data_IF_774724635142
#
_entry.id   IF_774724635142
#
_cell.length_a   1.000
_cell.length_b   1.000
_cell.length_c   1.000
_cell.angle_alpha   90.00
_cell.angle_beta   90.00
_cell.angle_gamma   90.00
#
_symmetry.space_group_name_H-M   'P 1'
#
loop_
_entity.id
_entity.type
_entity.pdbx_description
1 polymer ?
#
# COMPACT_ATOMS: atom_id res chain seq x y z
N UNK A 1 65.29 41.51 -19.98
CA UNK A 1 65.19 39.91 -19.28
C UNK A 1 64.72 40.08 -17.78
N UNK A 2 64.16 40.89 -17.64
CA UNK A 2 63.20 41.01 -15.88
C UNK A 2 61.99 41.19 -15.49
N UNK A 3 61.37 41.24 -16.43
CA UNK A 3 59.78 40.72 -16.69
C UNK A 3 59.05 39.33 -16.71
N UNK A 4 59.72 38.79 -16.65
CA UNK A 4 59.73 37.35 -16.95
C UNK A 4 59.49 36.27 -15.75
N UNK A 5 60.26 36.89 -14.90
CA UNK A 5 60.52 36.29 -13.57
C UNK A 5 59.17 36.61 -12.48
N UNK A 6 58.46 37.77 -12.44
CA UNK A 6 57.47 37.95 -11.57
C UNK A 6 55.97 37.70 -11.96
N UNK A 7 56.02 36.73 -13.21
CA UNK A 7 54.52 36.20 -13.48
C UNK A 7 54.87 34.62 -12.95
N UNK A 8 55.99 34.20 -12.80
CA UNK A 8 55.88 32.76 -12.33
C UNK A 8 55.88 32.76 -11.22
N UNK A 9 56.14 33.82 -9.83
CA UNK A 9 55.80 33.46 -8.58
C UNK A 9 54.58 34.02 -8.37
N UNK A 10 53.58 34.16 -9.15
CA UNK A 10 52.44 34.83 -9.10
C UNK A 10 51.27 33.22 -8.75
N UNK A 11 51.47 32.45 -9.83
CA UNK A 11 51.24 31.54 -10.34
C UNK A 11 51.18 30.21 -9.01
N UNK A 12 52.63 30.27 -8.66
CA UNK A 12 52.60 28.95 -7.71
C UNK A 12 52.28 28.96 -6.18
N UNK A 13 51.53 30.64 -5.68
CA UNK A 13 50.70 31.14 -4.66
C UNK A 13 49.49 30.78 -4.76
N UNK A 14 48.87 30.35 -5.71
CA UNK A 14 47.02 30.57 -5.79
C UNK A 14 46.95 28.94 -5.66
N UNK A 15 47.78 27.82 -5.91
CA UNK A 15 47.18 26.80 -6.00
C UNK A 15 47.61 25.76 -4.38
N UNK A 16 48.19 26.55 -3.74
CA UNK A 16 48.27 26.21 -2.33
C UNK A 16 47.04 26.78 -1.08
N UNK A 17 45.98 27.21 -1.89
CA UNK A 17 45.12 28.01 -0.87
C UNK A 17 43.60 27.51 -1.18
N UNK A 18 43.42 26.19 -1.88
CA UNK A 18 42.07 25.53 -1.70
C UNK A 18 42.46 24.20 -1.89
N UNK A 19 43.25 23.50 -1.17
CA UNK A 19 43.22 22.35 -0.55
C UNK A 19 42.75 22.43 0.83
N UNK A 20 41.64 22.66 1.33
CA UNK A 20 40.68 21.73 2.77
C UNK A 20 40.85 20.57 3.23
N UNK A 21 41.86 20.57 3.78
CA UNK A 21 41.94 19.03 4.64
C UNK A 21 40.46 18.56 4.46
N UNK A 22 40.33 17.08 3.95
CA UNK A 22 39.16 16.53 4.03
C UNK A 22 39.65 15.92 5.34
N UNK A 23 39.27 16.27 6.74
CA UNK A 23 39.54 16.09 7.69
C UNK A 23 39.61 13.94 7.80
N UNK A 24 40.63 13.37 7.57
CA UNK A 24 40.21 11.55 7.74
C UNK A 24 39.46 11.60 9.11
N UNK A 25 38.57 11.33 8.75
CA UNK A 25 37.74 10.46 10.52
C UNK A 25 39.18 9.48 11.23
N UNK A 26 39.23 9.83 12.07
CA UNK A 26 39.94 8.75 12.94
C UNK A 26 39.68 7.16 12.72
N UNK A 27 40.37 6.42 12.89
CA UNK A 27 39.74 4.99 12.68
C UNK A 27 39.50 4.76 14.00
N UNK A 28 37.76 4.20 13.96
CA UNK A 28 37.38 4.21 15.03
C UNK A 28 38.00 2.93 15.48
N UNK A 29 38.75 2.99 16.79
CA UNK A 29 39.29 2.14 17.74
C UNK A 29 38.09 0.42 18.30
N UNK A 30 37.97 0.24 17.27
CA UNK A 30 36.90 -1.21 17.46
C UNK A 30 37.47 -2.32 18.39
N UNK A 31 38.77 -2.57 19.31
CA UNK A 31 39.15 -3.38 20.28
C UNK A 31 38.98 -3.03 22.02
N UNK A 32 38.24 -1.76 22.23
CA UNK A 32 37.50 -1.36 23.19
C UNK A 32 35.75 -1.12 23.43
N UNK A 33 35.12 -1.76 22.07
CA UNK A 33 33.38 -1.75 22.32
C UNK A 33 33.11 -2.45 23.25
N UNK A 34 32.31 -2.19 24.26
CA UNK A 34 31.91 -2.63 24.98
C UNK A 34 30.38 -3.62 24.79
N UNK A 35 30.48 -4.48 25.57
CA UNK A 35 29.03 -4.93 25.19
C UNK A 35 28.06 -3.60 24.57
N UNK A 36 27.12 -3.30 23.99
CA UNK A 36 26.01 -2.13 24.38
C UNK A 36 24.87 -2.94 24.30
N UNK A 37 24.51 -2.05 26.08
CA UNK A 37 23.28 -2.83 26.53
C UNK A 37 22.27 -1.65 26.14
N UNK A 38 22.40 -0.92 25.54
CA UNK A 38 21.61 0.81 25.74
C UNK A 38 20.64 0.58 25.11
N UNK A 39 20.18 1.80 24.03
CA UNK A 39 19.11 2.25 23.42
C UNK A 39 19.78 1.15 21.73
N UNK A 40 18.35 1.08 21.00
CA UNK A 40 18.77 0.19 19.56
C UNK A 40 19.80 1.61 18.49
N UNK A 41 20.24 1.14 18.35
CA UNK A 41 21.34 2.22 17.31
C UNK A 41 20.45 1.90 15.76
N UNK A 42 20.77 3.72 15.69
CA UNK A 42 20.09 4.26 14.61
C UNK A 42 20.89 3.54 13.13
N UNK A 43 20.19 3.32 11.79
CA UNK A 43 21.07 3.14 11.08
C UNK A 43 20.59 4.31 10.04
N UNK A 44 21.75 3.86 8.75
CA UNK A 44 22.24 5.40 8.03
C UNK A 44 20.86 5.80 7.54
N UNK A 45 20.73 7.38 7.01
CA UNK A 45 19.40 7.58 6.83
C UNK A 45 18.37 7.91 8.17
N UNK A 46 18.62 7.55 8.96
CA UNK A 46 17.40 7.62 9.98
C UNK A 46 17.60 8.78 10.90
N UNK A 47 16.69 9.79 10.28
CA UNK A 47 16.56 10.89 11.10
C UNK A 47 16.08 10.60 12.63
N UNK A 48 17.24 10.98 13.51
CA UNK A 48 16.93 11.94 14.82
C UNK A 48 15.75 12.96 14.84
N UNK A 49 14.10 12.56 15.24
CA UNK A 49 13.83 13.95 16.13
C UNK A 49 13.72 13.92 17.36
N UNK A 50 13.84 12.55 17.25
CA UNK A 50 14.19 12.40 19.08
C UNK A 50 15.18 11.75 19.11
N UNK A 51 16.40 11.88 20.28
CA UNK A 51 17.28 11.61 20.05
C UNK A 51 17.44 10.54 21.34
N UNK A 52 16.09 10.11 21.78
CA UNK A 52 15.84 9.43 22.88
C UNK A 52 15.65 7.76 22.32
N UNK A 53 14.86 7.80 20.43
CA UNK A 53 14.54 7.09 20.09
C UNK A 53 15.64 5.74 19.99
N UNK A 54 17.16 6.12 19.32
CA UNK A 54 18.07 5.17 18.62
C UNK A 54 19.25 6.02 18.99
N UNK A 55 20.58 5.60 18.92
CA UNK A 55 21.75 6.06 18.90
C UNK A 55 22.23 6.07 17.26
N UNK A 56 22.49 7.39 17.18
CA UNK A 56 23.45 7.33 15.36
C UNK A 56 24.71 6.78 14.89
N UNK A 57 24.55 5.86 14.59
CA UNK A 57 26.03 5.13 14.01
C UNK A 57 27.00 5.55 12.74
N UNK A 58 26.24 6.19 12.36
CA UNK A 58 26.89 6.80 10.78
C UNK A 58 26.40 5.75 9.66
N UNK A 59 27.29 5.41 8.68
CA UNK A 59 27.21 4.69 7.66
C UNK A 59 26.81 2.99 7.48
N UNK A 60 26.28 2.77 7.12
CA UNK A 60 26.10 0.88 7.17
C UNK A 60 26.93 0.06 7.03
N UNK A 61 27.95 0.58 6.55
CA UNK A 61 29.61 -0.25 6.67
C UNK A 61 29.43 -0.71 7.81
N UNK A 62 29.36 0.35 8.98
CA UNK A 62 29.99 0.32 10.46
C UNK A 62 29.14 -0.90 10.93
N UNK A 63 27.86 -1.21 10.71
CA UNK A 63 26.94 -1.94 11.08
C UNK A 63 27.32 -3.53 10.68
N UNK A 64 27.74 -3.68 9.35
CA UNK A 64 28.67 -4.75 8.84
C UNK A 64 29.23 -5.06 9.52
N UNK A 65 30.02 -4.10 10.18
CA UNK A 65 31.74 -4.72 10.73
C UNK A 65 31.36 -4.93 11.81
N UNK A 66 30.00 -4.43 12.87
CA UNK A 66 30.03 -4.82 14.27
C UNK A 66 29.74 -6.19 14.44
N UNK A 67 28.32 -6.80 13.37
CA UNK A 67 28.14 -7.54 12.99
C UNK A 67 29.00 -8.93 12.96
N UNK A 68 30.13 -8.68 11.96
CA UNK A 68 31.64 -9.10 11.67
C UNK A 68 32.15 -9.68 13.20
N UNK A 69 31.78 -8.44 13.86
CA UNK A 69 32.88 -8.98 15.18
C UNK A 69 31.86 -9.62 16.11
N UNK A 70 30.94 -9.77 15.68
CA UNK A 70 29.78 -10.69 16.44
C UNK A 70 28.83 -9.89 17.80
N UNK A 71 28.87 -8.31 17.87
CA UNK A 71 28.40 -7.62 17.64
C UNK A 71 26.74 -7.57 17.13
N UNK A 72 25.94 -8.02 17.71
CA UNK A 72 24.33 -8.74 17.53
C UNK A 72 23.80 -6.66 17.51
N UNK A 73 23.14 -6.75 16.59
CA UNK A 73 22.58 -5.33 16.15
C UNK A 73 20.58 -5.27 16.71
N UNK A 74 20.31 -4.32 17.81
CA UNK A 74 19.30 -4.65 18.04
C UNK A 74 18.42 -3.44 17.05
N UNK A 75 17.80 -4.61 16.17
CA UNK A 75 16.78 -3.70 15.38
C UNK A 75 15.20 -2.90 16.26
N UNK A 76 15.40 -1.78 15.89
CA UNK A 76 13.88 -1.25 16.99
C UNK A 76 12.56 -1.70 16.11
N UNK A 77 11.88 -2.26 16.60
CA UNK A 77 10.62 -2.30 15.44
C UNK A 77 9.84 -0.91 15.48
N UNK A 78 8.86 -1.06 14.18
CA UNK A 78 8.21 0.00 14.01
C UNK A 78 7.36 0.13 15.18
N UNK A 79 7.47 1.65 15.71
CA UNK A 79 6.44 1.83 16.52
C UNK A 79 5.23 2.10 16.61
N UNK A 80 4.22 1.33 16.55
CA UNK A 80 3.05 1.05 15.48
C UNK A 80 1.69 0.91 16.67
N UNK A 81 0.52 1.35 16.31
CA UNK A 81 0.26 1.11 17.29
C UNK A 81 -1.12 -0.24 17.10
N UNK A 82 -1.76 -1.13 17.66
CA UNK A 82 -2.67 -2.38 17.35
C UNK A 82 -3.60 -1.93 17.24
N UNK A 83 -4.51 -1.97 16.12
CA UNK A 83 -5.55 -1.94 15.29
C UNK A 83 -6.81 -2.06 16.63
N UNK A 84 -7.70 -1.42 16.60
CA UNK A 84 -9.12 -2.36 16.84
C UNK A 84 -9.63 -3.55 16.23
N UNK A 85 -9.53 -4.55 16.61
CA UNK A 85 -10.33 -5.70 16.04
C UNK A 85 -11.69 -5.53 15.61
N UNK A 86 -12.53 -4.41 16.69
CA UNK A 86 -13.76 -4.59 15.52
C UNK A 86 -13.82 -3.87 14.08
N UNK A 87 -12.33 -2.86 13.79
CA UNK A 87 -12.07 -3.02 11.63
C UNK A 87 -11.95 -4.00 11.28
N UNK A 88 -11.62 -5.38 11.67
CA UNK A 88 -11.32 -6.12 10.60
C UNK A 88 -13.26 -7.08 10.57
N UNK A 89 -14.13 -6.47 11.28
CA UNK A 89 -15.35 -7.04 11.56
C UNK A 89 -16.07 -6.55 9.61
N UNK A 90 -16.49 -8.20 9.02
CA UNK A 90 -17.29 -7.24 7.63
C UNK A 90 -18.74 -6.89 8.27
N UNK A 91 -19.33 -5.79 7.52
CA UNK A 91 -20.60 -5.42 8.05
C UNK A 91 -21.27 -6.37 7.24
N UNK A 92 -21.52 -7.40 6.33
CA UNK A 92 -22.82 -8.21 5.82
C UNK A 92 -22.13 -9.42 5.40
N UNK A 93 -22.54 -10.51 5.11
CA UNK A 93 -22.27 -11.92 4.05
C UNK A 93 -22.83 -11.71 3.03
N UNK A 94 -22.07 -11.90 2.02
CA UNK A 94 -21.90 -11.77 0.63
C UNK A 94 -21.33 -13.30 0.56
N UNK A 95 -22.35 -13.16 -0.93
CA UNK A 95 -22.30 -14.36 -1.76
C UNK A 95 -21.59 -13.86 -2.95
N UNK A 96 -21.01 -14.72 -4.09
CA UNK A 96 -20.59 -14.48 -5.25
C UNK A 96 -21.39 -16.08 -6.27
N UNK A 97 -21.64 -15.46 -7.10
CA UNK A 97 -22.11 -16.15 -8.35
C UNK A 97 -20.87 -16.32 -9.34
N UNK A 98 -20.66 -17.56 -9.52
CA UNK A 98 -19.72 -18.02 -10.71
C UNK A 98 -20.52 -18.04 -12.27
N UNK A 99 -21.56 -17.73 -12.66
CA UNK A 99 -22.03 -18.29 -13.41
C UNK A 99 -22.45 -16.90 -14.41
N UNK A 100 -21.99 -16.93 -15.53
CA UNK A 100 -21.51 -16.16 -17.02
C UNK A 100 -23.04 -15.27 -17.73
N UNK A 101 -24.26 -16.67 -16.91
CA UNK A 101 -25.59 -15.84 -17.50
C UNK A 101 -26.48 -15.03 -16.23
N UNK A 102 -27.46 -14.73 -16.98
CA UNK A 102 -28.65 -14.17 -16.17
C UNK A 102 -28.83 -14.70 -14.80
N UNK A 103 -29.08 -14.12 -13.81
CA UNK A 103 -29.37 -15.33 -12.50
C UNK A 103 -30.66 -14.79 -12.32
N UNK A 104 -31.66 -16.34 -12.20
CA UNK A 104 -33.03 -15.69 -11.80
C UNK A 104 -32.83 -15.39 -10.49
N UNK A 105 -33.68 -14.12 -10.20
CA UNK A 105 -34.40 -13.73 -8.94
C UNK A 105 -36.06 -13.66 -8.57
N UNK A 106 -36.25 -13.98 -7.36
CA UNK A 106 -37.32 -14.49 -6.87
C UNK A 106 -38.16 -13.50 -6.09
N UNK A 107 -39.30 -13.09 -6.03
CA UNK A 107 -39.45 -12.47 -5.09
C UNK A 107 -40.18 -12.98 -4.06
N UNK A 108 -40.46 -14.34 -3.79
CA UNK A 108 -40.77 -15.02 -2.36
C UNK A 108 -39.99 -16.10 -2.51
N UNK A 109 -40.29 -17.08 -1.45
CA UNK A 109 -38.71 -18.04 -1.04
C UNK A 109 -40.00 -19.45 -1.69
N UNK A 110 -41.63 -18.67 -1.88
CA UNK A 110 -42.41 -19.97 -2.23
C UNK A 110 -41.51 -19.85 -4.05
N UNK A 111 -42.02 -18.93 -4.24
CA UNK A 111 -41.71 -18.34 -6.22
C UNK A 111 -39.88 -19.06 -6.38
N UNK A 112 -39.22 -19.00 -5.22
CA UNK A 112 -37.86 -20.15 -5.38
C UNK A 112 -37.90 -21.32 -5.68
N UNK A 113 -39.04 -21.45 -4.73
CA UNK A 113 -38.71 -23.25 -4.57
C UNK A 113 -39.80 -23.31 -5.79
N UNK A 114 -40.49 -23.60 -6.62
CA UNK A 114 -41.22 -23.06 -7.45
C UNK A 114 -40.92 -23.46 -9.08
N UNK A 115 -39.28 -22.25 -9.10
CA UNK A 115 -38.48 -21.59 -10.13
C UNK A 115 -39.39 -21.07 -10.63
N UNK A 116 -40.51 -20.11 -9.97
CA UNK A 116 -41.26 -18.75 -11.05
C UNK A 116 -40.35 -17.37 -10.78
N UNK A 117 -39.77 -17.24 -11.14
CA UNK A 117 -38.80 -16.14 -11.75
C UNK A 117 -39.16 -14.74 -11.92
N UNK A 118 -39.38 -13.68 -11.16
CA UNK A 118 -40.51 -12.49 -11.70
C UNK A 118 -39.25 -12.20 -13.06
N UNK A 119 -37.78 -11.82 -12.82
CA UNK A 119 -37.14 -11.34 -13.11
C UNK A 119 -35.51 -11.99 -13.54
N UNK A 120 -34.32 -11.56 -14.24
CA UNK A 120 -33.17 -11.98 -14.41
C UNK A 120 -32.30 -10.92 -14.10
N UNK A 121 -31.43 -11.19 -12.96
CA UNK A 121 -30.54 -9.83 -13.46
C UNK A 121 -29.39 -10.34 -14.13
N UNK A 122 -29.75 -9.57 -15.38
CA UNK A 122 -28.90 -9.70 -16.50
C UNK A 122 -27.45 -8.99 -16.12
N UNK A 123 -26.68 -9.51 -16.61
CA UNK A 123 -25.05 -9.23 -16.68
C UNK A 123 -24.21 -9.93 -17.50
N UNK A 124 -23.19 -9.75 -18.12
CA UNK A 124 -22.44 -9.81 -19.19
C UNK A 124 -21.53 -10.67 -18.60
N UNK A 125 -20.50 -11.31 -18.78
CA UNK A 125 -19.37 -12.60 -18.38
C UNK A 125 -19.20 -12.28 -17.29
N UNK A 126 -19.03 -11.05 -16.09
CA UNK A 126 -18.74 -10.93 -15.12
C UNK A 126 -19.08 -11.39 -13.52
N UNK A 127 -18.37 -11.33 -12.32
CA UNK A 127 -18.64 -12.21 -11.31
C UNK A 127 -19.66 -10.96 -10.50
N UNK A 128 -20.65 -11.83 -10.24
CA UNK A 128 -21.56 -10.89 -9.56
C UNK A 128 -21.33 -11.65 -7.82
N UNK A 129 -21.54 -10.38 -6.89
CA UNK A 129 -21.35 -10.32 -5.91
C UNK A 129 -22.81 -9.76 -4.98
N UNK A 130 -23.39 -10.73 -4.58
CA UNK A 130 -25.19 -10.22 -3.69
C UNK A 130 -24.48 -10.37 -1.92
N UNK A 131 -24.91 -9.42 -1.62
CA UNK A 131 -25.12 -9.43 0.00
C UNK A 131 -26.52 -9.89 0.24
N UNK A 132 -26.37 -10.81 1.33
CA UNK A 132 -27.63 -11.74 1.83
C UNK A 132 -27.85 -11.27 3.23
N UNK A 133 -29.38 -11.51 3.50
CA UNK A 133 -29.49 -11.27 4.50
C UNK A 133 -30.10 -12.97 5.68
N UNK A 134 -30.31 -13.36 4.85
CA UNK A 134 -30.70 -14.88 5.52
C UNK A 134 -30.64 -16.28 4.54
N UNK A 135 -30.47 -17.19 4.97
CA UNK A 135 -29.84 -18.53 3.81
C UNK A 135 -31.26 -19.17 4.98
N UNK A 136 -32.13 -19.79 4.13
CA UNK A 136 -32.85 -20.91 3.97
C UNK A 136 -32.48 -22.63 3.48
N UNK A 137 -32.34 -23.58 4.53
CA UNK A 137 -32.03 -24.92 3.83
C UNK A 137 -33.84 -25.54 3.62
N UNK A 138 -34.06 -25.99 2.64
CA UNK A 138 -35.39 -26.58 2.64
C UNK A 138 -34.79 -28.00 1.68
N UNK A 139 -35.73 -28.93 1.39
CA UNK A 139 -35.99 -30.29 0.79
C UNK A 139 -35.45 -29.70 -0.97
N UNK A 140 -36.17 -28.90 -1.37
CA UNK A 140 -35.87 -28.37 -2.53
C UNK A 140 -34.59 -27.65 -3.19
N UNK A 141 -33.77 -27.23 -1.78
CA UNK A 141 -32.79 -26.66 -2.24
C UNK A 141 -32.18 -25.91 -1.12
N UNK A 142 -31.36 -24.97 -1.39
CA UNK A 142 -30.32 -24.10 0.05
C UNK A 142 -31.27 -23.04 -1.03
N UNK A 143 -31.58 -21.58 -0.49
CA UNK A 143 -31.63 -20.49 -0.65
C UNK A 143 -31.25 -19.65 -0.19
N UNK A 144 -31.12 -18.09 -0.95
CA UNK A 144 -30.39 -16.61 -0.26
C UNK A 144 -31.48 -15.68 -0.17
N UNK A 145 -32.02 -14.98 0.72
CA UNK A 145 -32.23 -13.63 0.51
C UNK A 145 -31.13 -12.41 0.27
N UNK A 146 -31.32 -11.90 -0.94
CA UNK A 146 -31.12 -10.80 -1.27
C UNK A 146 -31.02 -9.48 0.19
N UNK A 147 -30.35 -8.72 -0.09
CA UNK A 147 -30.57 -7.39 1.04
C UNK A 147 -31.59 -6.38 0.14
N UNK A 148 -31.72 -6.93 -0.93
CA UNK A 148 -32.90 -6.05 -2.25
C UNK A 148 -34.15 -6.66 -2.01
N UNK A 149 -34.04 -7.85 -1.04
CA UNK A 149 -35.38 -8.58 -0.86
C UNK A 149 -36.10 -9.56 -1.67
N UNK A 150 -35.00 -9.60 -2.54
CA UNK A 150 -35.00 -11.34 -3.76
C UNK A 150 -34.74 -12.29 -2.88
N UNK A 151 -34.92 -14.02 -3.62
CA UNK A 151 -34.55 -14.83 -3.05
C UNK A 151 -33.55 -15.11 -4.64
N UNK A 152 -32.30 -15.98 -4.34
CA UNK A 152 -31.59 -16.30 -5.11
C UNK A 152 -31.42 -18.14 -4.72
N UNK A 153 -31.55 -19.27 -5.83
CA UNK A 153 -31.05 -20.38 -5.41
C UNK A 153 -29.68 -20.63 -5.15
N UNK A 154 -29.04 -21.35 -4.49
CA UNK A 154 -27.57 -21.52 -4.15
C UNK A 154 -26.90 -22.23 -4.88
N UNK A 155 -27.62 -22.83 -6.15
CA UNK A 155 -27.00 -23.70 -6.99
C UNK A 155 -26.83 -22.66 -8.18
N UNK A 156 -27.23 -20.98 -8.27
CA UNK A 156 -27.11 -20.06 -9.29
C UNK A 156 -25.97 -19.46 -8.38
N UNK A 157 -26.03 -19.41 -6.67
CA UNK A 157 -24.60 -18.57 -6.37
C UNK A 157 -23.57 -19.37 -5.76
N UNK A 158 -22.33 -19.44 -5.98
CA UNK A 158 -21.35 -20.80 -5.60
C UNK A 158 -21.04 -19.86 -4.07
N UNK A 159 -22.02 -20.16 -3.29
CA UNK A 159 -21.74 -19.45 -1.71
C UNK A 159 -20.47 -20.16 -0.51
N UNK A 160 -19.50 -20.84 -1.62
CA UNK A 160 -18.36 -21.16 -0.80
C UNK A 160 -17.30 -20.39 -0.98
N UNK A 161 -17.70 -19.59 -2.09
CA UNK A 161 -16.16 -18.47 -2.52
C UNK A 161 -16.31 -17.07 -1.92
N UNK A 162 -15.49 -16.95 -1.51
CA UNK A 162 -14.62 -15.36 -1.37
C UNK A 162 -15.68 -14.72 -0.65
N UNK A 163 -16.11 -14.48 0.62
CA UNK A 163 -16.05 -13.51 2.11
C UNK A 163 -14.22 -13.36 2.11
N UNK A 164 -13.44 -13.27 1.39
CA UNK A 164 -12.28 -13.00 2.47
C UNK A 164 -12.59 -11.91 3.66
N UNK A 165 -12.14 -12.75 4.97
CA UNK A 165 -12.26 -12.17 6.52
C UNK A 165 -11.98 -11.05 6.38
N UNK A 166 -12.26 -9.91 6.76
CA UNK A 166 -12.21 -8.40 6.85
C UNK A 166 -10.59 -8.50 7.69
N UNK A 167 -9.83 -8.05 7.53
CA UNK A 167 -8.51 -7.97 7.48
C UNK A 167 -7.51 -6.30 7.69
N UNK A 168 -7.23 -6.19 8.63
CA UNK A 168 -6.56 -5.07 8.61
C UNK A 168 -4.82 -5.48 8.58
N UNK A 169 -4.20 -5.05 7.46
CA UNK A 169 -3.33 -4.80 6.92
C UNK A 169 -2.07 -4.01 6.69
N UNK A 170 -3.18 -2.80 7.59
CA UNK A 170 -2.14 -1.36 7.61
C UNK A 170 -1.10 -1.47 9.11
N UNK A 171 -0.47 -0.05 8.90
CA UNK A 171 -0.20 0.44 10.09
C UNK A 171 -0.66 1.51 10.79
N UNK A 172 -0.68 1.69 11.91
CA UNK A 172 -1.29 2.59 12.89
C UNK A 172 0.30 3.41 13.49
N UNK A 173 0.14 4.64 13.34
CA UNK A 173 1.18 5.26 13.94
C UNK A 173 0.86 6.50 15.33
N UNK A 174 1.60 6.90 16.43
CA UNK A 174 1.50 8.20 16.83
C UNK A 174 2.23 8.86 16.92
N UNK A 175 3.42 8.21 15.88
CA UNK A 175 4.48 9.23 15.58
C UNK A 175 5.09 8.69 14.72
N UNK A 176 5.28 9.80 13.48
CA UNK A 176 6.10 9.32 12.04
C UNK A 176 7.04 8.65 12.29
N UNK A 177 7.25 7.22 11.61
CA UNK A 177 8.39 6.60 12.05
C UNK A 177 10.02 7.28 11.01
N UNK A 178 11.01 7.09 11.77
CA UNK A 178 12.16 7.80 11.69
C UNK A 178 12.79 6.39 10.19
N UNK A 179 12.77 4.94 10.26
CA UNK A 179 13.24 4.25 9.45
C UNK A 179 11.89 4.16 8.18
N UNK A 180 12.61 4.25 7.05
CA UNK A 180 11.54 4.03 5.75
C UNK A 180 11.07 2.87 5.98
N UNK A 181 10.06 2.39 5.64
CA UNK A 181 9.46 0.39 5.63
C UNK A 181 8.44 0.48 4.21
N UNK A 182 8.21 -0.81 4.29
CA UNK A 182 7.41 -0.96 3.42
C UNK A 182 6.79 -2.72 3.61
N UNK A 183 5.81 -3.36 2.51
CA UNK A 183 5.99 -4.72 2.75
C UNK A 183 6.02 -5.53 1.75
N UNK A 184 6.49 -6.72 1.76
CA UNK A 184 6.74 -7.94 0.69
C UNK A 184 5.14 -8.08 0.13
N UNK A 185 5.47 -8.29 -1.23
CA UNK A 185 4.49 -8.42 -2.07
C UNK A 185 4.30 -9.72 -2.56
N UNK A 186 5.11 -10.43 -2.74
CA UNK A 186 5.46 -12.09 -3.12
C UNK A 186 6.29 -12.64 -1.95
N UNK A 187 6.29 -13.44 -1.97
CA UNK A 187 7.56 -14.66 -0.98
C UNK A 187 8.62 -14.36 -1.48
N UNK A 188 9.66 -14.38 -0.64
CA UNK A 188 11.01 -13.36 -1.23
C UNK A 188 12.48 -14.20 -0.29
N UNK A 189 13.65 -14.46 -0.80
CA UNK A 189 14.67 -14.69 0.11
C UNK A 189 15.62 -13.48 0.00
N UNK A 190 15.81 -12.65 0.71
CA UNK A 190 17.23 -11.62 0.89
C UNK A 190 18.05 -12.26 0.31
N UNK A 191 19.05 -11.49 -0.19
CA UNK A 191 20.03 -11.76 -0.56
C UNK A 191 21.85 -11.33 0.51
N UNK A 192 22.91 -11.61 0.71
CA UNK A 192 23.86 -11.51 1.70
C UNK A 192 24.60 -10.11 0.61
N UNK A 193 24.12 -10.08 -0.59
CA UNK A 193 24.76 -8.54 -1.06
C UNK A 193 23.79 -8.32 -2.31
N UNK A 194 23.64 -6.48 -2.64
CA UNK A 194 22.92 -6.26 -3.68
C UNK A 194 23.02 -6.73 -5.19
N UNK A 195 22.90 -7.86 -5.03
CA UNK A 195 23.35 -8.38 -6.48
C UNK A 195 22.70 -9.72 -6.56
N UNK A 196 22.70 -10.10 -7.61
CA UNK A 196 22.03 -11.13 -8.56
C UNK A 196 22.71 -12.87 -8.28
N UNK A 197 23.82 -12.65 -7.92
CA UNK A 197 24.70 -13.88 -7.55
C UNK A 197 25.09 -13.94 -6.61
N UNK A 198 24.41 -13.19 -5.28
CA UNK A 198 24.76 -13.13 -4.44
C UNK A 198 23.69 -14.32 -3.77
N UNK A 199 24.89 -15.36 -2.49
CA UNK A 199 23.72 -15.94 -1.87
C UNK A 199 22.52 -15.64 -0.84
N UNK A 200 21.37 -16.58 -1.35
CA UNK A 200 20.44 -15.88 -0.54
C UNK A 200 20.68 -16.06 1.21
N UNK A 201 20.17 -16.07 1.76
CA UNK A 201 20.47 -15.99 3.51
C UNK A 201 20.01 -16.90 3.98
N UNK A 202 18.69 -17.79 3.11
CA UNK A 202 17.85 -18.86 3.69
C UNK A 202 17.04 -17.95 4.37
N UNK A 203 16.44 -16.91 5.07
CA UNK A 203 15.51 -16.37 5.06
C UNK A 203 14.18 -16.08 4.12
N UNK A 204 13.09 -16.88 4.70
CA UNK A 204 12.10 -16.48 3.93
C UNK A 204 10.93 -15.40 4.30
N UNK A 205 10.83 -14.42 3.36
CA UNK A 205 9.78 -13.50 3.69
C UNK A 205 8.41 -13.68 3.11
N UNK A 206 7.50 -13.61 3.91
CA UNK A 206 6.17 -14.46 3.34
C UNK A 206 5.46 -12.94 3.11
N UNK A 207 4.71 -13.13 2.07
CA UNK A 207 3.69 -12.09 1.23
C UNK A 207 2.89 -10.74 3.03
N UNK A 208 2.86 -9.84 2.42
CA UNK A 208 2.90 -8.78 3.71
C UNK A 208 3.67 -8.47 4.65
N UNK A 209 4.61 -9.39 4.96
CA UNK A 209 5.63 -9.08 6.04
C UNK A 209 6.31 -7.83 6.16
N UNK A 210 6.18 -6.90 7.22
CA UNK A 210 6.75 -5.41 6.99
C UNK A 210 7.83 -5.71 7.25
N UNK A 211 8.81 -4.94 6.33
CA UNK A 211 10.25 -4.79 6.63
C UNK A 211 10.21 -3.04 7.16
N UNK A 212 11.67 -3.09 7.54
CA UNK A 212 12.20 -1.81 7.43
C UNK A 212 13.71 -1.56 6.38
N UNK A 213 13.64 -0.43 5.62
CA UNK A 213 14.41 -0.31 4.88
C UNK A 213 15.47 0.65 5.47
N UNK A 214 16.98 0.28 5.66
CA UNK A 214 17.85 0.88 6.64
C UNK A 214 19.28 1.51 4.75
N UNK A 215 19.03 0.62 4.24
CA UNK A 215 19.77 0.93 3.00
C UNK A 215 19.34 0.98 1.74
N UNK A 216 19.57 1.65 0.33
CA UNK A 216 19.01 1.81 -0.51
C UNK A 216 20.37 1.57 -1.85
N UNK A 217 20.59 1.12 -2.50
CA UNK A 217 21.51 0.93 -3.39
C UNK A 217 20.72 0.97 -4.80
N UNK A 218 21.05 1.74 -6.30
CA UNK A 218 20.73 1.79 -7.48
C UNK A 218 21.30 0.77 -7.90
N UNK A 219 21.49 -0.09 -8.99
CA UNK A 219 22.21 -0.80 -9.60
C UNK A 219 21.68 -0.20 -11.08
N UNK A 220 22.84 -1.24 -12.09
CA UNK A 220 21.94 -0.70 -13.66
C UNK A 220 20.55 -1.67 -13.86
N UNK A 221 20.42 -2.79 -12.92
CA UNK A 221 19.37 -3.47 -13.13
C UNK A 221 17.84 -2.88 -12.12
N UNK A 222 18.13 -2.87 -11.21
CA UNK A 222 17.20 -2.48 -10.11
C UNK A 222 17.20 -2.06 -8.85
N UNK A 223 16.49 -1.78 -8.19
CA UNK A 223 17.03 -1.24 -6.31
C UNK A 223 17.01 -2.08 -5.73
N UNK A 224 18.03 -2.25 -4.63
CA UNK A 224 18.00 -3.02 -3.82
C UNK A 224 17.64 -2.44 -2.43
N UNK A 225 17.07 -3.32 -1.95
CA UNK A 225 16.71 -2.31 0.02
C UNK A 225 17.57 -3.16 1.13
N UNK A 226 18.26 -2.97 1.99
CA UNK A 226 18.91 -3.46 3.09
C UNK A 226 17.86 -3.78 3.95
N UNK A 227 17.39 -4.77 4.73
CA UNK A 227 16.61 -4.87 5.25
C UNK A 227 17.54 -5.24 6.62
N UNK A 228 18.50 -5.40 6.54
CA UNK A 228 19.36 -6.28 8.19
C UNK A 228 20.37 -6.42 7.69
N UNK A 229 21.26 -6.32 8.85
CA UNK A 229 22.79 -7.03 8.40
C UNK A 229 22.52 -8.01 7.28
N UNK A 230 23.91 -7.91 5.93
CA UNK A 230 23.52 -8.99 4.95
C UNK A 230 22.49 -9.48 4.19
N UNK A 231 21.46 -8.42 4.57
CA UNK A 231 20.45 -8.95 4.45
C UNK A 231 19.30 -7.71 2.97
N UNK A 232 19.45 -8.43 1.62
CA UNK A 232 19.47 -7.52 0.96
C UNK A 232 18.03 -7.73 -0.45
N UNK A 233 16.95 -7.20 -0.54
CA UNK A 233 15.89 -7.33 -1.23
C UNK A 233 15.76 -6.76 -1.97
N UNK A 234 15.36 -7.28 -3.42
CA UNK A 234 15.15 -6.54 -5.18
C UNK A 234 13.82 -6.07 -4.57
N UNK A 235 13.64 -4.96 -5.25
CA UNK A 235 12.68 -3.75 -5.21
C UNK A 235 11.37 -4.31 -5.93
N UNK A 236 11.14 -5.50 -6.75
CA UNK A 236 9.93 -6.00 -7.31
C UNK A 236 9.55 -6.81 -6.65
N UNK A 237 10.31 -7.20 -5.15
CA UNK A 237 9.29 -8.02 -4.34
C UNK A 237 8.70 -6.88 -3.23
N UNK A 238 9.08 -5.66 -2.94
CA UNK A 238 8.80 -4.44 -2.25
C UNK A 238 7.59 -3.59 -2.26
N UNK A 239 6.71 -3.22 -1.21
CA UNK A 239 6.31 -1.72 -1.84
C UNK A 239 6.69 -1.24 -0.61
N UNK A 240 7.66 0.25 -0.90
CA UNK A 240 7.72 1.32 -0.38
C UNK A 240 6.74 1.92 0.25
N UNK A 241 6.46 2.36 1.61
CA UNK A 241 6.39 3.71 1.57
C UNK A 241 7.45 4.94 1.62
N UNK A 242 7.14 5.54 0.88
CA UNK A 242 7.37 7.23 0.87
C UNK A 242 7.09 7.87 1.74
N UNK A 243 7.77 7.95 3.17
CA UNK A 243 7.30 8.99 4.11
C UNK A 243 7.33 10.81 3.74
N UNK A 244 6.01 11.44 3.52
CA UNK A 244 6.55 12.33 3.22
C UNK A 244 5.16 13.37 3.89
N UNK A 245 6.20 14.06 5.39
CA UNK A 245 5.55 15.11 5.90
C UNK A 245 5.14 16.34 5.74
N UNK A 246 5.81 16.94 4.34
CA UNK A 246 5.18 18.06 3.48
C UNK A 246 4.01 17.67 2.81
N UNK A 247 3.11 18.80 3.50
CA UNK A 247 1.63 19.18 2.86
C UNK A 247 1.87 19.05 0.96
N UNK A 248 0.99 18.41 0.50
CA UNK A 248 1.05 18.83 -1.39
C UNK A 248 0.78 20.17 -1.82
N UNK A 249 1.17 20.75 -2.94
CA UNK A 249 0.67 21.74 -2.69
C UNK A 249 -0.83 22.34 -2.81
N UNK A 250 -1.55 22.42 -2.26
CA UNK A 250 -3.35 22.96 -2.47
C UNK A 250 -3.55 22.15 -1.18
N UNK A 251 -2.95 21.87 -0.48
CA UNK A 251 -3.52 21.40 1.04
C UNK A 251 -3.23 22.16 2.06
N UNK A 252 -3.81 22.81 2.93
CA UNK A 252 -3.85 23.65 3.29
C UNK A 252 -3.56 23.69 4.86
N UNK A 253 -4.64 22.54 5.41
CA UNK A 253 -4.77 21.72 6.45
C UNK A 253 -4.21 20.99 7.18
N UNK A 254 -2.80 21.02 7.09
CA UNK A 254 -2.02 19.85 7.39
C UNK A 254 -2.62 18.32 7.46
N UNK A 255 -3.56 18.20 6.62
CA UNK A 255 -4.32 16.64 6.63
C UNK A 255 -4.81 16.47 5.49
N UNK A 256 -4.46 15.40 5.29
CA UNK A 256 -4.90 14.75 3.77
C UNK A 256 -4.97 12.94 3.62
N UNK A 257 -5.07 12.59 2.45
CA UNK A 257 -4.76 11.43 2.32
C UNK A 257 -4.04 11.23 0.80
N UNK A 258 -2.79 10.44 0.83
CA UNK A 258 -1.53 10.61 -0.17
C UNK A 258 -1.78 9.02 -0.86
N UNK A 259 -1.75 9.21 -2.15
CA UNK A 259 -1.84 7.88 -3.03
C UNK A 259 -0.59 8.13 -3.81
N UNK A 260 0.10 7.02 -4.01
CA UNK A 260 0.95 6.57 -4.33
C UNK A 260 0.97 5.50 -5.50
N UNK A 261 0.76 5.74 -6.71
CA UNK A 261 0.55 4.56 -7.53
C UNK A 261 1.79 3.81 -7.96
N UNK A 262 2.74 4.41 -8.01
CA UNK A 262 4.00 3.31 -8.49
C UNK A 262 4.35 2.29 -7.07
N UNK A 263 3.93 2.95 -5.96
CA UNK A 263 4.59 1.87 -5.15
C UNK A 263 3.35 0.83 -4.57
N UNK A 264 1.87 1.86 -4.99
CA UNK A 264 1.02 0.93 -4.74
C UNK A 264 0.52 0.90 -2.99
N UNK A 265 0.74 2.11 -2.25
CA UNK A 265 0.71 2.32 -1.36
C UNK A 265 -0.47 3.56 -0.93
N UNK A 266 -1.26 4.00 0.34
CA UNK A 266 -1.71 4.85 0.59
C UNK A 266 -0.79 5.12 1.74
N UNK A 267 -1.02 6.56 2.20
CA UNK A 267 -0.86 6.86 3.34
C UNK A 267 -1.51 7.90 3.93
N UNK A 268 -1.79 8.42 5.44
CA UNK A 268 -2.47 9.45 5.82
C UNK A 268 -2.13 10.43 6.74
N UNK A 269 -2.08 11.45 6.98
CA UNK A 269 -0.98 12.70 7.62
C UNK A 269 -2.45 13.47 8.57
N UNK A 270 -1.81 13.52 9.86
CA UNK A 270 -2.91 14.57 10.22
C UNK A 270 -1.58 15.43 11.41
N UNK A 271 -1.71 16.64 11.03
CA UNK A 271 -0.77 17.61 11.28
C UNK A 271 0.60 17.68 10.86
N UNK A 272 0.65 17.03 9.87
CA UNK A 272 2.08 16.51 9.44
C UNK A 272 2.31 15.58 9.72
N UNK A 273 1.53 14.55 10.59
CA UNK A 273 2.45 13.27 11.08
C UNK A 273 1.66 12.45 10.46
N UNK A 274 2.52 11.08 10.03
CA UNK A 274 1.83 9.99 9.38
C UNK A 274 0.92 9.50 10.77
N UNK A 275 -0.29 8.87 10.20
CA UNK A 275 -0.70 7.99 11.25
C UNK A 275 -1.65 7.10 10.62
N UNK A 276 -1.16 6.73 9.31
CA UNK A 276 -2.20 5.30 9.33
C UNK A 276 -1.00 5.39 7.86
N UNK A 277 -0.79 3.65 7.06
CA UNK A 277 -0.15 3.84 6.09
C UNK A 277 -0.59 1.61 6.00
N UNK A 278 -0.80 1.79 4.17
CA UNK A 278 -1.37 0.93 3.69
C UNK A 278 -0.87 0.25 2.59
N UNK A 279 -0.64 -0.86 2.22
CA UNK A 279 -0.80 -1.33 0.86
C UNK A 279 -2.42 -1.06 0.27
N UNK A 280 -2.89 -1.10 -1.04
CA UNK A 280 -3.85 -0.51 -2.08
C UNK A 280 -3.93 -1.55 -3.25
N UNK A 281 -4.76 -1.32 -4.19
CA UNK A 281 -4.64 -1.91 -5.34
C UNK A 281 -5.64 -0.51 -6.01
N UNK A 282 -4.66 -0.25 -7.37
CA UNK A 282 -5.14 1.00 -7.91
C UNK A 282 -5.43 0.37 -9.29
N UNK A 283 -6.11 1.44 -10.19
CA UNK A 283 -6.61 1.38 -11.45
C UNK A 283 -5.68 0.59 -12.43
N UNK A 284 -5.80 -0.61 -13.03
CA UNK A 284 -4.72 -1.05 -13.71
C UNK A 284 -4.99 -0.77 -15.70
N UNK A 285 -4.13 -0.74 -16.35
CA UNK A 285 -4.13 0.36 -17.82
C UNK A 285 -5.18 -0.56 -18.12
N UNK A 286 -6.47 0.23 -19.06
CA UNK A 286 -6.34 1.14 -19.58
C UNK A 286 -7.02 2.29 -18.73
N UNK A 287 -7.80 1.75 -17.56
CA UNK A 287 -8.36 2.09 -16.33
C UNK A 287 -8.06 2.56 -15.02
N UNK A 288 -6.74 3.83 -15.78
CA UNK A 288 -5.55 4.17 -13.87
C UNK A 288 -6.75 4.98 -13.64
N UNK A 289 -6.25 5.16 -12.07
CA UNK A 289 -6.29 5.90 -10.95
C UNK A 289 -6.10 7.35 -11.54
N UNK A 290 -7.05 8.44 -11.60
CA UNK A 290 -6.13 9.78 -12.11
C UNK A 290 -5.12 10.78 -11.35
N UNK A 291 -3.81 10.32 -11.48
CA UNK A 291 -3.01 11.58 -10.63
C UNK A 291 -3.78 12.90 -10.75
N UNK A 292 -3.61 13.51 -9.32
CA UNK A 292 -4.07 14.92 -8.98
C UNK A 292 -4.74 14.80 -7.65
N UNK A 293 -4.96 16.14 -7.55
CA UNK A 293 -5.22 16.79 -5.80
C UNK A 293 -6.66 16.91 -6.10
N UNK A 294 -7.44 16.18 -5.42
CA UNK A 294 -8.56 15.94 -5.54
C UNK A 294 -9.23 16.02 -3.80
N UNK A 295 -10.64 16.09 -3.25
CA UNK A 295 -11.24 15.98 -2.06
C UNK A 295 -12.48 15.09 -2.05
N UNK A 296 -12.27 13.93 -0.37
CA UNK A 296 -13.27 13.80 -0.14
C UNK A 296 -14.98 14.18 -0.37
N UNK A 297 -15.15 14.05 -1.37
CA UNK A 297 -16.50 14.55 -1.52
C UNK A 297 -18.26 14.00 -1.67
N UNK A 298 -17.78 12.50 -1.20
CA UNK A 298 -19.03 11.65 -0.69
C UNK A 298 -18.69 10.25 0.17
N UNK A 299 -19.29 10.51 1.26
CA UNK A 299 -19.27 9.09 2.45
C UNK A 299 -20.32 8.07 1.77
N UNK A 300 -20.12 6.82 2.04
CA UNK A 300 -21.03 5.67 1.96
C UNK A 300 -20.83 4.99 2.73
N UNK A 301 -21.21 4.26 4.27
CA UNK A 301 -20.58 2.73 4.94
C UNK A 301 -21.17 1.81 3.49
N UNK A 302 -22.19 2.19 2.64
CA UNK A 302 -22.03 0.96 1.84
C UNK A 302 -22.16 1.36 0.68
N UNK A 303 -22.36 0.47 -0.18
CA UNK A 303 -22.32 0.85 -2.06
C UNK A 303 -22.82 -0.12 -2.64
N UNK A 304 -23.76 -0.18 -3.77
CA UNK A 304 -23.57 -1.44 -4.96
C UNK A 304 -22.44 -0.55 -6.01
N UNK A 305 -21.57 -0.81 -6.90
CA UNK A 305 -20.81 -0.82 -7.56
C UNK A 305 -21.41 -1.97 -8.67
N UNK A 306 -21.47 -1.34 -9.96
CA UNK A 306 -21.71 -2.00 -10.92
C UNK A 306 -21.23 -1.39 -12.68
N UNK A 307 -20.97 -1.87 -13.38
CA UNK A 307 -19.76 -1.56 -14.77
C UNK A 307 -19.34 -2.45 -15.38
N UNK A 308 -18.96 -1.55 -16.76
CA UNK A 308 -18.59 -2.45 -17.80
C UNK A 308 -18.14 -0.95 -18.32
N UNK A 309 -16.70 -1.98 -18.98
CA UNK A 309 -15.81 -0.65 -19.92
C UNK A 309 -15.76 -1.54 -21.11
N UNK A 310 -15.75 -2.40 -21.38
CA UNK A 310 -15.73 -3.12 -22.65
C UNK A 310 -16.95 -2.77 -23.52
N UNK A 311 -17.25 -2.55 -24.77
CA UNK A 311 -18.67 -2.72 -25.29
C UNK A 311 -19.69 -4.04 -25.41
N UNK A 312 -18.79 -5.03 -25.08
CA UNK A 312 -19.36 -6.43 -25.25
C UNK A 312 -19.71 -6.63 -23.67
N UNK A 313 -19.47 -5.90 -23.05
CA UNK A 313 -19.71 -5.55 -21.48
C UNK A 313 -18.82 -7.65 -20.73
N UNK A 314 -17.55 -7.93 -21.37
CA UNK A 314 -17.43 -9.25 -21.26
C UNK A 314 -15.95 -8.77 -19.81
N UNK A 315 -16.09 -7.63 -19.48
CA UNK A 315 -15.44 -7.28 -18.15
C UNK A 315 -16.66 -6.33 -17.07
N UNK A 316 -17.73 -7.15 -17.07
CA UNK A 316 -19.01 -6.17 -16.35
C UNK A 316 -18.92 -7.21 -14.76
N UNK A 317 -19.48 -5.97 -13.67
CA UNK A 317 -18.89 -6.48 -12.77
C UNK A 317 -20.33 -5.85 -11.75
N UNK A 318 -20.76 -6.93 -10.71
CA UNK A 318 -21.81 -6.15 -10.04
C UNK A 318 -21.71 -6.68 -8.80
N UNK A 319 -21.37 -5.12 -7.39
CA UNK A 319 -20.86 -5.81 -6.24
C UNK A 319 -22.00 -4.88 -5.41
N UNK A 320 -22.79 -5.95 -4.79
CA UNK A 320 -23.36 -5.39 -3.16
C UNK A 320 -22.43 -5.14 -2.44
N UNK A 321 -22.86 -4.12 -1.21
CA UNK A 321 -22.39 -3.75 -0.28
C UNK A 321 -20.82 -3.93 -0.32
N UNK A 322 -20.52 -2.49 -1.17
CA UNK A 322 -18.89 -2.34 -1.47
C UNK A 322 -19.26 -1.58 0.13
N UNK A 323 -18.00 -1.70 1.04
CA UNK A 323 -17.97 -1.65 2.24
C UNK A 323 -17.66 0.30 2.40
N UNK A 324 -17.16 1.16 2.90
CA UNK A 324 -16.43 1.99 3.60
C UNK A 324 -16.19 2.66 2.38
N UNK A 325 -16.99 3.46 1.62
CA UNK A 325 -17.20 4.18 -0.15
C UNK A 325 -16.80 5.61 0.39
N UNK A 326 -15.60 6.03 -0.09
CA UNK A 326 -15.25 7.72 -0.07
C UNK A 326 -15.00 8.63 -1.91
N UNK A 327 -16.08 8.47 -2.05
CA UNK A 327 -15.56 8.96 -3.64
C UNK A 327 -14.56 10.32 -3.35
N UNK A 328 -13.73 10.68 -4.56
CA UNK A 328 -12.76 11.67 -4.52
C UNK A 328 -12.72 12.23 -5.50
N UNK A 329 -12.90 11.49 -7.06
CA UNK A 329 -12.71 11.91 -8.52
C UNK A 329 -13.94 11.35 -9.19
N UNK A 330 -14.84 12.15 -9.70
CA UNK A 330 -16.21 11.00 -10.48
C UNK A 330 -16.58 9.97 -9.64
N UNK A 331 -16.82 8.40 -10.47
CA UNK A 331 -17.01 7.78 -9.85
C UNK A 331 -15.67 7.16 -9.36
N UNK A 332 -14.83 7.25 -8.96
CA UNK A 332 -13.62 6.90 -8.69
C UNK A 332 -13.59 6.78 -6.89
N UNK A 333 -13.27 6.13 -6.37
CA UNK A 333 -13.42 5.74 -4.50
C UNK A 333 -12.66 5.11 -4.13
N UNK A 334 -12.05 5.71 -2.95
CA UNK A 334 -10.90 4.34 -1.65
C UNK A 334 -12.86 3.84 -0.89
N UNK A 335 -12.38 2.54 -0.79
CA UNK A 335 -13.17 1.70 -0.52
C UNK A 335 -12.56 0.15 -0.43
N UNK A 336 -13.19 -0.60 0.73
CA UNK A 336 -13.07 -1.88 1.25
C UNK A 336 -13.35 -2.74 -0.38
N UNK A 337 -12.13 -3.57 -0.16
CA UNK A 337 -12.59 -4.95 -1.48
C UNK A 337 -12.36 -6.09 -0.88
N UNK A 338 -13.81 -6.98 -0.73
CA UNK A 338 -14.21 -8.21 -0.24
C UNK A 338 -13.49 -9.14 -1.07
N UNK A 339 -13.50 -8.72 -2.40
CA UNK A 339 -13.35 -10.29 -3.79
C UNK A 339 -11.94 -10.59 -3.71
N UNK A 340 -10.97 -9.53 -3.44
CA UNK A 340 -9.48 -10.17 -3.81
C UNK A 340 -8.49 -9.55 -2.04
N UNK A 341 -7.37 -9.88 -1.97
CA UNK A 341 -6.67 -10.26 -0.97
C UNK A 341 -5.46 -9.14 -1.98
N UNK A 342 -4.68 -9.43 -3.19
CA UNK A 342 -4.17 -8.48 -3.89
C UNK A 342 -3.61 -7.16 -4.03
N UNK A 343 -3.68 -6.45 -2.59
CA UNK A 343 -3.04 -5.29 -2.55
C UNK A 343 -1.90 -5.42 -3.05
N UNK A 344 -1.28 -3.95 -3.58
CA UNK A 344 0.00 -4.16 -3.22
C UNK A 344 0.10 -3.84 -5.46
N UNK A 345 -0.60 -4.25 -6.09
CA UNK A 345 -1.16 -4.41 -7.18
C UNK A 345 -2.25 -3.46 -8.24
N UNK A 346 -1.76 -3.31 -9.21
CA UNK A 346 -2.79 -2.61 -10.38
C UNK A 346 -4.06 -3.53 -10.32
N UNK A 347 -5.10 -3.45 -10.06
CA UNK A 347 -6.23 -4.64 -9.69
C UNK A 347 -7.46 -3.82 -10.30
N UNK A 348 -7.86 -2.79 -9.98
CA UNK A 348 -9.21 -2.05 -10.27
C UNK A 348 -9.43 -1.55 -11.43
N UNK A 349 -10.55 -0.65 -12.02
CA UNK A 349 -10.74 -0.11 -12.68
C UNK A 349 -11.14 1.88 -12.64
N UNK A 350 -9.84 1.98 -11.63
CA UNK A 350 -9.83 3.18 -11.42
C UNK A 350 -9.91 4.02 -9.94
N UNK A 351 -10.99 2.57 -9.11
CA UNK A 351 -10.70 2.88 -7.83
C UNK A 351 -9.86 2.55 -6.87
N UNK A 352 -9.53 3.11 -5.44
CA UNK A 352 -8.34 2.84 -4.95
C UNK A 352 -9.19 1.33 -3.73
N UNK A 353 -8.72 0.29 -3.98
CA UNK A 353 -8.87 -1.02 -3.08
C UNK A 353 -7.88 -0.82 -1.77
N UNK A 354 -8.80 -0.98 -0.92
CA UNK A 354 -8.55 -1.32 0.18
C UNK A 354 -8.61 -2.76 1.20
N UNK A 355 -7.68 -3.07 1.73
CA UNK A 355 -8.23 -4.22 2.81
C UNK A 355 -9.65 -3.44 3.28
N UNK A 356 -10.83 -4.47 3.85
CA UNK A 356 -12.17 -3.76 4.50
C UNK A 356 -11.62 -3.20 6.00
N UNK A 357 -10.20 -3.84 6.57
CA UNK A 357 -10.26 -3.48 8.11
C UNK A 357 -9.85 -1.47 7.70
N UNK A 358 -8.67 -1.54 6.64
CA UNK A 358 -7.86 -0.87 6.56
C UNK A 358 -9.24 0.31 5.76
N UNK A 359 -10.15 0.34 4.99
CA UNK A 359 -11.04 0.85 4.62
C UNK A 359 -11.94 1.80 5.25
N UNK A 360 -12.17 0.83 6.68
CA UNK A 360 -12.83 0.99 7.54
C UNK A 360 -11.97 2.15 8.38
N UNK A 361 -11.14 1.83 8.92
CA UNK A 361 -10.50 2.86 9.38
C UNK A 361 -10.18 4.00 8.51
N UNK A 362 -9.57 4.03 7.90
CA UNK A 362 -9.71 5.10 6.69
C UNK A 362 -11.39 5.85 6.61
N UNK A 363 -12.42 5.37 6.33
CA UNK A 363 -13.35 6.05 6.61
C UNK A 363 -13.75 6.56 7.99
N UNK A 364 -13.39 6.13 8.94
CA UNK A 364 -14.18 6.81 10.25
C UNK A 364 -12.85 8.12 10.25
N UNK A 365 -11.80 7.73 9.79
CA UNK A 365 -10.93 8.82 10.23
C UNK A 365 -11.30 10.09 9.33
N UNK A 366 -11.44 9.95 7.92
CA UNK A 366 -11.31 10.56 6.97
C UNK A 366 -12.78 11.61 6.95
N UNK A 367 -12.86 12.48 6.45
CA UNK A 367 -14.43 13.66 6.21
C UNK A 367 -14.43 14.46 4.67
N UNK A 368 -15.48 14.79 4.95
CA UNK A 368 -15.84 15.53 3.69
C UNK A 368 -14.74 16.20 3.60
N UNK A 369 -14.33 16.90 2.16
CA UNK A 369 -13.63 18.07 1.97
C UNK A 369 -11.95 17.72 2.52
N UNK A 370 -11.67 16.44 2.73
CA UNK A 370 -10.14 15.94 3.02
C UNK A 370 -9.48 15.98 2.13
N UNK A 371 -8.27 16.36 1.74
CA UNK A 371 -7.90 16.25 0.95
C UNK A 371 -7.47 15.15 0.17
N UNK A 372 -7.36 14.50 -0.92
CA UNK A 372 -6.33 13.27 -1.54
C UNK A 372 -5.75 13.35 -2.64
N UNK A 373 -4.44 13.09 -2.31
CA UNK A 373 -3.31 13.81 -3.58
C UNK A 373 -3.05 12.27 -3.90
N UNK A 374 -3.18 11.75 -5.17
CA UNK A 374 -3.06 11.13 -6.10
C UNK A 374 -1.84 10.80 -6.86
N UNK A 375 -0.57 10.88 -7.22
CA UNK A 375 0.35 10.42 -7.59
C UNK A 375 1.34 9.32 -8.30
N UNK A 376 2.15 9.78 -9.29
CA UNK A 376 3.00 8.85 -9.75
C UNK A 376 4.72 9.07 -9.81
N UNK A 377 4.92 8.53 -9.22
CA UNK A 377 6.95 9.04 -8.98
C UNK A 377 7.43 8.62 -10.57
N UNK A 378 6.74 7.33 -10.78
CA UNK A 378 7.31 6.73 -12.12
C UNK A 378 7.34 7.75 -13.55
N UNK A 379 5.98 8.66 -13.26
CA UNK A 379 5.42 9.54 -14.63
C UNK A 379 4.52 8.36 -15.65
N UNK A 380 4.87 7.31 -15.24
CA UNK A 380 3.61 6.26 -16.17
C UNK A 380 2.32 6.02 -16.74
N UNK A 381 1.93 7.05 -15.16
CA UNK A 381 0.20 7.26 -15.57
C UNK A 381 0.06 8.39 -16.16
N UNK A 382 -0.81 8.57 -17.25
CA UNK A 382 -1.25 9.63 -18.08
C UNK A 382 -1.70 10.43 -17.07
N UNK A 383 -1.09 12.31 -17.14
CA UNK A 383 -1.72 12.90 -16.40
C UNK A 383 -3.42 14.14 -17.26
N UNK A 384 -3.14 13.80 -18.22
CA UNK A 384 -3.77 14.25 -19.33
C UNK A 384 -5.40 13.85 -19.08
N UNK A 385 -6.37 14.75 -18.41
CA UNK A 385 -7.82 14.15 -18.01
C UNK A 385 -8.78 13.78 -19.16
N UNK A 386 -8.42 13.81 -20.61
CA UNK A 386 -9.10 13.35 -21.42
C UNK A 386 -8.60 11.18 -21.81
N UNK A 387 -7.75 10.90 -21.05
CA UNK A 387 -7.62 9.71 -20.75
C UNK A 387 -8.74 8.93 -19.81
N UNK A 388 -9.40 9.95 -18.97
CA UNK A 388 -10.54 9.35 -17.98
C UNK A 388 -11.38 9.86 -18.38
N UNK A 389 -12.32 8.63 -18.21
CA UNK A 389 -13.82 8.77 -18.62
C UNK A 389 -14.28 9.30 -17.02
N UNK A 390 -15.54 9.50 -16.78
CA UNK A 390 -16.48 8.99 -15.27
C UNK A 390 -15.44 8.30 -14.39
N UNK A 391 -14.77 7.26 -15.03
CA UNK A 391 -14.65 6.76 -13.84
C UNK A 391 -15.68 5.51 -13.69
N UNK A 392 -15.17 4.25 -13.50
CA UNK A 392 -16.21 3.49 -13.53
C UNK A 392 -16.53 2.50 -12.01
N UNK A 393 -17.72 3.23 -11.11
CA UNK A 393 -18.40 2.45 -10.32
C UNK A 393 -19.64 2.39 -10.25
#
# INVERSE_FOLDING_TARGET
MKRILLVLSLVLLVETLLASPVAAMAPVDTQNIEPYAGLPLCLPGAYLQDPGDCIPLGPSVYITILAKNGIDYPFRPLAKISPDPEFTRTPDAIITTATKDAIPIYPTLADAQARNHSQYLSAGNGKKYFAFLARVDTDSGIYYQTKSGYWIEAGEADAACCIYEGRFQGLLFKKTPHTPFGWIVEQARPRVAPNYQAKETGKVLERETVIQIYDVITTKDTIWYMIGVNQWIDRRFVRQLEINPTPPDGVTNNRWIEVNLFEQTLSAYDNGQLVFATMIASGRPPFYTRPGLFKVYKKKSTETMTGAFEANKSDYYYLENVPWTMYFDEARALHGAYWHTLFGYEMSHGCVNLSIGDSRWLYDWAKEGDPVYVWDPSGKTPTDPKFYGKGGA
#
